data_IF_202826776248
#
_entry.id   IF_202826776248
#
_cell.length_a   1.000
_cell.length_b   1.000
_cell.length_c   1.000
_cell.angle_alpha   90.00
_cell.angle_beta   90.00
_cell.angle_gamma   90.00
#
_symmetry.space_group_name_H-M   'P 1'
#
loop_
_entity.id
_entity.type
_entity.pdbx_description
1 polymer ?
#
# COMPACT_ATOMS: atom_id res chain seq x y z
N UNK A 1 22.41 32.02 21.33
CA UNK A 1 22.58 30.74 21.69
C UNK A 1 21.89 29.89 21.30
N UNK A 2 22.40 28.57 20.39
CA UNK A 2 21.26 27.20 19.74
C UNK A 2 21.01 26.69 20.77
N UNK A 3 19.81 26.75 20.53
CA UNK A 3 18.72 25.37 21.73
C UNK A 3 19.45 24.02 21.07
N UNK A 4 20.13 23.08 21.40
CA UNK A 4 20.67 21.50 20.95
C UNK A 4 19.01 21.33 20.66
N UNK A 5 18.86 20.67 19.69
CA UNK A 5 17.78 19.40 19.69
C UNK A 5 18.22 18.20 20.15
N UNK A 6 17.14 17.42 20.95
CA UNK A 6 17.78 16.14 21.65
C UNK A 6 17.81 15.03 20.17
N UNK A 7 18.53 14.62 19.71
CA UNK A 7 19.10 13.75 18.99
C UNK A 7 18.80 12.61 19.77
N UNK A 8 17.40 11.87 19.78
CA UNK A 8 17.41 10.55 20.32
C UNK A 8 19.11 9.61 19.53
N UNK A 9 19.73 9.43 20.44
CA UNK A 9 20.75 8.43 20.00
C UNK A 9 20.21 6.79 19.45
N UNK A 10 20.01 6.73 18.28
CA UNK A 10 19.50 5.39 17.42
C UNK A 10 20.66 4.89 18.48
N UNK A 11 20.13 3.42 19.45
CA UNK A 11 21.19 2.36 20.35
C UNK A 11 21.53 1.84 18.72
N UNK A 12 22.85 1.54 18.62
CA UNK A 12 24.08 0.52 18.30
C UNK A 12 23.15 -0.67 18.37
N UNK A 13 22.84 -1.46 17.17
CA UNK A 13 22.24 -3.14 16.61
C UNK A 13 22.85 -3.78 17.67
N UNK A 14 24.20 -3.61 18.72
CA UNK A 14 24.05 -4.64 19.48
C UNK A 14 23.58 -4.64 20.61
N UNK A 15 23.04 -3.31 20.61
CA UNK A 15 22.24 -3.07 22.02
C UNK A 15 20.41 -3.41 22.04
N UNK A 16 20.22 -3.39 20.62
CA UNK A 16 18.67 -3.65 20.16
C UNK A 16 18.46 -4.86 20.60
N UNK A 17 19.70 -5.87 19.75
CA UNK A 17 19.97 -7.46 19.75
C UNK A 17 19.66 -7.93 21.60
N UNK A 18 20.74 -7.21 22.50
CA UNK A 18 20.48 -7.38 23.86
C UNK A 18 18.87 -7.61 24.51
N UNK A 19 18.00 -6.46 24.51
CA UNK A 19 16.94 -6.02 24.75
C UNK A 19 15.79 -7.13 23.99
N UNK A 20 15.93 -7.49 22.54
CA UNK A 20 15.82 -8.47 21.79
C UNK A 20 15.47 -9.47 22.31
N UNK A 21 16.65 -10.44 22.87
CA UNK A 21 16.60 -11.26 23.39
C UNK A 21 16.25 -11.71 25.03
N UNK A 22 16.58 -10.78 25.37
CA UNK A 22 15.95 -10.52 26.87
C UNK A 22 14.62 -10.78 27.13
N UNK A 23 13.63 -9.99 25.85
CA UNK A 23 12.13 -9.66 26.08
C UNK A 23 11.65 -11.15 25.93
N UNK A 24 12.26 -11.62 24.47
CA UNK A 24 11.62 -12.97 24.27
C UNK A 24 12.06 -14.18 25.46
N UNK A 25 13.28 -14.01 25.86
CA UNK A 25 13.66 -15.03 26.87
C UNK A 25 12.42 -14.90 28.30
N UNK A 26 11.96 -13.74 28.60
CA UNK A 26 11.29 -13.45 29.83
C UNK A 26 10.08 -13.83 29.44
N UNK A 27 9.31 -13.78 28.12
CA UNK A 27 8.29 -14.11 27.51
C UNK A 27 8.03 -15.72 27.74
N UNK A 28 8.91 -16.25 27.64
CA UNK A 28 9.32 -18.12 27.53
C UNK A 28 9.60 -18.26 29.33
N UNK A 29 9.84 -17.37 30.32
CA UNK A 29 9.95 -17.22 31.25
C UNK A 29 10.03 -18.71 32.57
N UNK A 30 9.41 -20.00 31.77
CA UNK A 30 10.24 -21.27 32.50
C UNK A 30 10.82 -22.29 31.41
N UNK A 31 10.48 -22.23 30.43
CA UNK A 31 11.52 -22.49 29.20
C UNK A 31 13.30 -22.56 28.99
N UNK A 32 13.81 -22.92 29.16
CA UNK A 32 15.45 -23.46 28.81
C UNK A 32 15.45 -23.39 27.07
N UNK A 33 15.93 -22.64 26.57
CA UNK A 33 15.95 -22.57 24.88
C UNK A 33 17.10 -22.42 24.52
N UNK A 34 17.30 -23.19 23.05
CA UNK A 34 18.25 -23.40 22.36
C UNK A 34 19.00 -22.03 21.84
N UNK A 35 20.15 -21.83 21.49
CA UNK A 35 20.71 -20.82 20.69
C UNK A 35 20.04 -20.16 19.12
N UNK A 36 19.54 -22.00 18.57
CA UNK A 36 18.64 -21.94 17.32
C UNK A 36 17.66 -21.55 17.43
N UNK A 37 16.99 -21.74 18.73
CA UNK A 37 15.36 -21.82 19.03
C UNK A 37 15.80 -19.76 18.74
N UNK A 38 16.47 -19.14 19.73
CA UNK A 38 16.45 -17.95 19.72
C UNK A 38 16.70 -17.35 18.74
N UNK A 39 17.97 -17.99 18.12
CA UNK A 39 18.16 -17.12 16.98
C UNK A 39 17.07 -16.91 15.48
N UNK A 40 16.51 -18.45 15.31
CA UNK A 40 15.25 -18.55 14.57
C UNK A 40 14.09 -17.55 15.07
N UNK A 41 13.60 -17.11 16.40
CA UNK A 41 12.31 -16.55 16.81
C UNK A 41 12.62 -14.81 17.05
N UNK A 42 14.18 -14.39 16.92
CA UNK A 42 14.48 -13.25 16.97
C UNK A 42 14.96 -12.49 15.64
N UNK A 43 15.09 -13.41 14.96
CA UNK A 43 15.66 -12.82 13.67
C UNK A 43 17.41 -12.28 13.56
N UNK A 44 17.68 -12.62 14.69
CA UNK A 44 19.30 -12.38 15.08
C UNK A 44 20.04 -13.79 14.50
N UNK A 45 21.18 -13.42 13.52
CA UNK A 45 21.89 -14.30 12.83
C UNK A 45 22.45 -15.24 14.66
N UNK A 46 22.69 -16.60 14.39
CA UNK A 46 22.98 -17.40 15.13
C UNK A 46 24.58 -17.04 15.69
N UNK A 47 25.36 -16.33 15.05
CA UNK A 47 26.79 -15.92 15.41
C UNK A 47 26.63 -14.83 16.19
N UNK A 48 25.88 -14.18 16.22
CA UNK A 48 25.25 -12.52 17.05
C UNK A 48 24.61 -12.88 18.20
N UNK A 49 23.44 -13.96 18.14
CA UNK A 49 22.78 -14.33 19.51
C UNK A 49 23.41 -15.08 20.03
N UNK A 50 25.24 -16.07 19.44
CA UNK A 50 25.69 -16.28 20.27
C UNK A 50 26.76 -15.87 21.35
N UNK A 51 27.01 -14.35 20.80
CA UNK A 51 27.28 -13.05 21.64
C UNK A 51 26.78 -12.63 22.15
N UNK A 52 25.68 -12.28 21.97
CA UNK A 52 25.01 -11.18 23.04
C UNK A 52 24.69 -12.50 23.84
N UNK A 53 24.40 -13.96 23.94
CA UNK A 53 23.95 -14.58 25.12
C UNK A 53 25.16 -14.86 25.87
N UNK A 54 26.61 -14.98 25.40
CA UNK A 54 27.56 -14.69 26.05
C UNK A 54 27.85 -13.30 26.55
N UNK A 55 27.42 -12.34 25.89
CA UNK A 55 27.69 -10.96 26.99
C UNK A 55 26.10 -10.96 27.98
N UNK A 56 25.18 -11.55 27.85
CA UNK A 56 24.17 -11.42 29.11
C UNK A 56 24.61 -12.50 29.83
N UNK A 57 25.44 -13.61 29.74
CA UNK A 57 25.57 -14.06 31.13
C UNK A 57 26.91 -13.69 31.62
N UNK A 58 27.30 -12.92 31.06
CA UNK A 58 28.46 -12.52 31.88
C UNK A 58 28.06 -11.29 33.01
N UNK A 59 27.27 -10.82 32.66
CA UNK A 59 25.76 -9.72 33.44
C UNK A 59 25.15 -10.16 34.30
N UNK A 60 24.92 -11.39 34.59
CA UNK A 60 23.95 -12.46 35.11
C UNK A 60 22.94 -12.48 34.89
N UNK A 61 21.85 -11.89 33.48
CA UNK A 61 21.37 -11.65 33.27
C UNK A 61 20.13 -12.50 32.80
N UNK A 62 21.18 -13.98 32.07
CA UNK A 62 20.76 -15.13 31.35
C UNK A 62 22.06 -16.29 31.96
N UNK A 63 21.16 -17.19 31.86
CA UNK A 63 22.19 -18.35 33.19
C UNK A 63 22.43 -19.44 31.52
N UNK A 64 22.73 -20.72 31.72
CA UNK A 64 23.01 -21.65 30.99
C UNK A 64 22.41 -22.95 31.81
N UNK A 65 21.66 -23.78 30.87
CA UNK A 65 21.33 -24.75 31.42
C UNK A 65 21.35 -26.22 30.76
N UNK A 66 22.30 -26.88 31.37
CA UNK A 66 22.63 -27.98 30.49
C UNK A 66 21.67 -29.48 31.17
N UNK A 67 20.98 -30.08 29.99
CA UNK A 67 19.85 -30.49 30.52
C UNK A 67 20.48 -32.65 30.68
N UNK A 68 19.79 -33.03 31.49
CA UNK A 68 21.12 -34.35 32.21
C UNK A 68 21.34 -35.15 30.35
N UNK A 69 21.89 -35.62 30.05
CA UNK A 69 22.24 -36.19 28.70
C UNK A 69 22.25 -35.36 27.40
N UNK A 70 22.55 -34.23 27.96
CA UNK A 70 22.46 -32.91 26.44
C UNK A 70 24.23 -32.17 26.34
N UNK A 71 24.12 -32.73 25.39
CA UNK A 71 26.29 -31.32 25.28
C UNK A 71 25.53 -29.93 25.51
N UNK A 72 24.90 -29.86 24.29
CA UNK A 72 24.34 -28.12 23.90
C UNK A 72 23.85 -27.75 25.22
N UNK A 73 24.19 -26.37 25.68
CA UNK A 73 23.56 -25.83 26.28
C UNK A 73 22.50 -25.05 25.81
N UNK A 74 21.23 -24.81 26.76
CA UNK A 74 19.75 -24.44 26.53
C UNK A 74 20.19 -22.84 27.40
N UNK A 75 19.35 -21.99 27.14
CA UNK A 75 19.26 -20.42 27.74
C UNK A 75 18.29 -19.96 28.34
N UNK A 76 18.20 -19.36 29.42
CA UNK A 76 17.03 -18.88 30.44
C UNK A 76 17.10 -17.48 31.02
N UNK A 77 16.26 -16.89 30.75
CA UNK A 77 16.66 -15.12 31.97
C UNK A 77 16.53 -15.80 33.31
N UNK A 78 17.29 -15.14 34.04
CA UNK A 78 17.33 -14.70 35.45
C UNK A 78 16.92 -14.01 36.09
N UNK A 79 16.47 -14.22 37.65
CA UNK A 79 15.29 -13.35 38.29
C UNK A 79 16.08 -11.47 38.19
N UNK A 80 17.62 -11.81 38.23
CA UNK A 80 18.32 -10.09 37.96
C UNK A 80 18.20 -9.56 36.52
N UNK A 81 18.08 -10.86 35.52
CA UNK A 81 17.74 -10.19 34.20
C UNK A 81 16.18 -9.26 33.99
N UNK A 82 15.16 -9.95 34.54
CA UNK A 82 13.92 -9.87 34.35
C UNK A 82 13.53 -8.52 35.38
N UNK A 83 14.43 -8.60 36.26
CA UNK A 83 14.66 -6.76 37.16
C UNK A 83 15.14 -5.90 36.51
N UNK A 84 16.48 -6.47 35.97
CA UNK A 84 17.35 -5.11 34.61
C UNK A 84 16.10 -4.76 33.50
N UNK A 85 15.30 -5.92 33.04
CA UNK A 85 13.62 -5.08 32.26
C UNK A 85 13.16 -4.38 32.77
N UNK A 86 12.87 -4.70 34.00
CA UNK A 86 11.27 -3.87 34.69
C UNK A 86 12.15 -2.82 34.77
N UNK A 87 13.66 -2.30 35.25
CA UNK A 87 14.20 -0.99 35.55
C UNK A 87 14.13 -0.24 34.04
N UNK A 88 14.24 -1.12 33.29
CA UNK A 88 14.38 0.09 31.79
C UNK A 88 12.85 0.04 31.21
N UNK A 89 11.88 -0.71 31.54
CA UNK A 89 10.68 -0.39 31.71
C UNK A 89 10.19 0.96 32.15
N UNK A 90 10.75 1.13 33.26
CA UNK A 90 10.43 2.34 34.44
C UNK A 90 10.60 3.30 33.53
N UNK A 91 11.38 3.91 32.95
CA UNK A 91 12.02 5.04 32.09
C UNK A 91 11.10 5.61 30.99
N UNK A 92 9.86 4.30 30.42
CA UNK A 92 9.14 4.52 29.34
C UNK A 92 8.29 6.29 30.22
N UNK A 93 8.88 7.59 29.58
CA UNK A 93 7.60 8.57 29.45
C UNK A 93 6.92 7.61 27.87
N UNK A 94 5.65 7.27 28.65
CA UNK A 94 4.13 7.09 27.74
C UNK A 94 4.32 7.72 26.73
N UNK A 95 5.21 7.85 25.64
CA UNK A 95 5.04 8.09 24.09
C UNK A 95 3.28 7.45 23.79
N UNK A 96 2.28 8.17 24.04
CA UNK A 96 0.99 8.37 23.63
C UNK A 96 1.27 8.10 21.97
N UNK A 97 1.80 7.23 21.33
CA UNK A 97 1.43 7.53 19.99
C UNK A 97 0.25 7.46 19.97
N UNK A 98 -0.25 8.95 18.96
CA UNK A 98 -1.66 8.76 19.04
C UNK A 98 -1.94 7.94 18.25
N UNK A 99 -3.70 7.45 18.15
CA UNK A 99 -3.73 6.65 16.83
C UNK A 99 -4.08 6.70 15.77
N UNK A 100 -4.19 6.11 14.82
CA UNK A 100 -4.51 7.02 13.55
C UNK A 100 -5.17 7.99 13.31
N UNK A 101 -6.57 7.44 14.06
CA UNK A 101 -7.51 8.80 14.71
C UNK A 101 -6.96 9.67 14.77
N UNK A 102 -6.39 9.43 16.22
CA UNK A 102 -5.89 10.98 16.63
C UNK A 102 -4.96 11.79 15.92
N UNK A 103 -3.96 11.44 15.16
CA UNK A 103 -3.37 11.87 13.98
C UNK A 103 -4.57 12.31 13.11
N UNK A 104 -5.29 11.78 12.76
CA UNK A 104 -6.65 12.23 11.24
C UNK A 104 -7.12 13.63 12.25
N UNK A 105 -7.61 13.34 13.28
CA UNK A 105 -8.21 14.68 13.85
C UNK A 105 -7.62 15.55 14.25
N UNK A 106 -6.48 15.67 14.22
CA UNK A 106 -5.17 16.80 14.54
C UNK A 106 -5.56 18.22 14.24
N UNK A 107 -5.59 19.25 14.46
CA UNK A 107 -5.34 20.25 14.95
C UNK A 107 -6.49 21.10 13.94
N UNK A 108 -7.89 20.18 13.95
CA UNK A 108 -8.88 21.07 13.47
C UNK A 108 -9.77 21.48 13.80
N UNK A 109 -10.09 22.46 13.53
CA UNK A 109 -10.53 23.75 14.28
C UNK A 109 -11.64 24.45 13.19
N UNK A 110 -13.10 24.22 13.48
CA UNK A 110 -14.18 24.52 12.30
C UNK A 110 -14.33 26.03 12.73
N UNK A 111 -14.13 26.84 11.51
CA UNK A 111 -14.52 28.40 12.00
C UNK A 111 -16.21 28.43 12.19
N UNK A 112 -16.88 29.39 12.71
CA UNK A 112 -18.09 29.33 13.05
C UNK A 112 -18.53 30.41 11.85
N UNK A 113 -18.07 31.20 11.14
CA UNK A 113 -18.70 32.26 10.17
C UNK A 113 -18.45 31.35 8.45
N UNK A 114 -19.20 31.57 7.86
CA UNK A 114 -19.79 30.95 6.64
C UNK A 114 -18.13 31.62 5.68
N UNK A 115 -17.71 33.07 5.76
CA UNK A 115 -16.91 33.13 4.85
C UNK A 115 -15.17 33.07 5.19
N UNK A 116 -14.97 32.70 6.48
CA UNK A 116 -14.39 31.86 7.07
C UNK A 116 -13.99 30.37 6.63
N UNK A 117 -15.31 30.08 6.78
CA UNK A 117 -15.41 28.17 6.60
C UNK A 117 -14.91 28.24 4.55
N UNK A 118 -15.32 29.36 3.74
CA UNK A 118 -15.12 29.30 2.34
C UNK A 118 -13.42 29.64 2.19
N UNK A 119 -12.87 30.26 2.72
CA UNK A 119 -11.35 30.78 2.72
C UNK A 119 -10.36 29.38 3.09
N UNK A 120 -11.16 28.99 4.16
CA UNK A 120 -10.27 27.95 4.68
C UNK A 120 -10.76 26.54 3.49
N UNK A 121 -11.72 26.51 2.88
CA UNK A 121 -12.06 24.82 2.32
C UNK A 121 -10.74 25.32 1.25
N UNK A 122 -10.90 26.50 0.61
CA UNK A 122 -10.09 27.19 -0.81
C UNK A 122 -8.70 26.69 -0.46
N UNK A 123 -8.36 27.49 0.55
CA UNK A 123 -6.92 27.32 1.38
C UNK A 123 -6.29 25.99 1.79
N UNK A 124 -7.50 24.81 1.81
CA UNK A 124 -6.86 23.25 1.93
C UNK A 124 -6.89 22.69 0.92
N UNK A 125 -7.45 23.08 -0.22
CA UNK A 125 -7.66 22.55 -1.90
C UNK A 125 -6.47 23.42 -2.28
N UNK A 126 -6.19 24.17 -1.84
CA UNK A 126 -4.80 24.86 -2.71
C UNK A 126 -3.69 23.86 -1.72
N UNK A 127 -3.34 23.96 -0.79
CA UNK A 127 -2.55 23.28 -0.05
C UNK A 127 -2.49 21.73 -0.18
N UNK A 128 -3.54 21.15 -0.87
CA UNK A 128 -2.91 19.74 -0.98
C UNK A 128 -2.77 19.36 -2.64
N UNK A 129 -3.37 20.42 -3.06
CA UNK A 129 -3.06 20.26 -4.25
C UNK A 129 -1.26 20.47 -4.86
N UNK A 130 -0.64 21.32 -3.69
CA UNK A 130 0.59 22.07 -3.91
C UNK A 130 1.44 20.65 -3.34
N UNK A 131 1.05 19.88 -1.92
CA UNK A 131 1.71 18.92 -1.57
C UNK A 131 1.35 17.83 -2.75
N UNK A 132 0.39 17.73 -3.19
CA UNK A 132 0.88 16.19 -4.19
C UNK A 132 1.16 16.64 -5.26
N UNK A 133 1.51 17.87 -5.93
CA UNK A 133 2.48 18.17 -6.83
C UNK A 133 4.13 18.31 -6.14
N UNK A 134 4.29 18.44 -4.93
CA UNK A 134 6.03 18.14 -4.68
C UNK A 134 5.89 16.76 -4.26
N UNK A 135 4.84 15.80 -3.86
CA UNK A 135 5.01 14.53 -3.88
C UNK A 135 5.48 13.64 -4.89
N UNK A 136 5.06 14.21 -5.85
CA UNK A 136 4.77 13.67 -7.72
C UNK A 136 6.39 13.85 -8.08
N UNK A 137 6.86 14.83 -7.69
CA UNK A 137 8.10 15.62 -8.04
C UNK A 137 9.49 14.13 -7.03
N UNK A 138 9.02 14.21 -6.03
CA UNK A 138 9.77 13.27 -5.19
C UNK A 138 9.78 12.45 -5.39
N UNK A 139 8.72 11.79 -5.96
CA UNK A 139 8.69 10.60 -5.92
C UNK A 139 9.41 10.05 -7.51
N UNK A 140 9.04 11.01 -8.32
CA UNK A 140 9.67 10.89 -9.49
C UNK A 140 11.13 10.95 -9.49
N UNK A 141 12.11 11.40 -8.22
CA UNK A 141 13.69 11.45 -8.23
C UNK A 141 13.43 10.48 -7.40
N UNK A 142 12.67 9.75 -6.69
CA UNK A 142 13.38 7.66 -6.42
C UNK A 142 12.86 7.59 -7.44
N UNK A 143 12.46 7.38 -7.96
CA UNK A 143 12.14 6.90 -9.60
C UNK A 143 13.84 6.93 -9.97
N UNK A 144 14.24 7.94 -10.27
CA UNK A 144 15.31 7.90 -10.67
C UNK A 144 16.60 6.85 -9.94
N UNK A 145 16.59 6.56 -8.63
CA UNK A 145 17.02 5.81 -7.76
C UNK A 145 16.91 4.74 -7.99
N UNK A 146 15.56 3.98 -7.99
CA UNK A 146 15.19 2.77 -8.54
C UNK A 146 15.44 2.44 -9.75
N UNK A 147 15.83 3.45 -10.66
CA UNK A 147 16.02 3.02 -11.94
C UNK A 147 17.68 2.19 -12.03
N UNK A 148 18.10 2.71 -11.21
CA UNK A 148 19.87 2.10 -10.73
C UNK A 148 19.79 0.72 -10.50
N UNK A 149 18.61 0.11 -9.76
CA UNK A 149 18.78 -1.06 -9.17
C UNK A 149 18.38 -1.93 -10.15
N UNK A 150 18.17 -1.92 -11.29
CA UNK A 150 17.66 -3.01 -12.23
C UNK A 150 16.65 -4.04 -11.84
N UNK A 151 15.33 -3.15 -11.52
CA UNK A 151 14.45 -4.12 -10.63
C UNK A 151 12.83 -3.43 -11.67
N UNK A 152 12.56 -4.22 -12.53
CA UNK A 152 11.41 -3.97 -13.25
C UNK A 152 10.20 -3.61 -12.69
N UNK A 153 9.75 -4.51 -11.80
CA UNK A 153 9.03 -4.87 -10.58
C UNK A 153 8.67 -3.78 -9.34
N UNK A 154 9.55 -3.11 -9.33
CA UNK A 154 9.91 -1.90 -8.30
C UNK A 154 9.82 -0.87 -9.46
N UNK A 155 10.17 -0.29 -10.00
CA UNK A 155 10.59 0.57 -11.51
C UNK A 155 9.07 0.84 -11.76
N UNK A 156 8.16 -0.22 -12.57
CA UNK A 156 6.23 -0.06 -12.16
C UNK A 156 5.59 -0.02 -11.04
N UNK A 157 5.83 -0.63 -9.97
CA UNK A 157 5.31 0.40 -9.46
C UNK A 157 5.31 1.51 -8.26
N UNK A 158 6.53 1.62 -8.67
CA UNK A 158 6.47 3.28 -8.32
C UNK A 158 5.74 4.13 -9.28
N UNK A 159 6.45 3.68 -10.68
CA UNK A 159 4.86 4.27 -11.93
C UNK A 159 3.86 4.36 -11.77
N UNK A 160 3.40 2.91 -10.86
CA UNK A 160 2.01 2.95 -11.10
C UNK A 160 1.39 4.31 -9.60
N UNK A 161 2.42 4.31 -8.72
CA UNK A 161 2.33 5.31 -7.50
C UNK A 161 2.22 6.36 -7.85
N UNK A 162 3.17 7.18 -8.71
CA UNK A 162 3.38 8.47 -9.60
C UNK A 162 2.16 8.80 -10.40
N UNK A 163 1.87 7.32 -11.02
CA UNK A 163 0.54 8.00 -12.25
C UNK A 163 -0.83 8.16 -10.92
N UNK A 164 -0.87 7.75 -9.86
CA UNK A 164 -2.20 7.67 -9.22
C UNK A 164 -2.56 9.05 -8.61
N UNK A 165 -1.13 9.21 -8.02
CA UNK A 165 -1.10 10.41 -6.97
C UNK A 165 -1.32 11.66 -8.32
N UNK A 166 -1.04 11.82 -9.40
CA UNK A 166 -1.13 12.89 -10.47
C UNK A 166 -3.05 12.76 -10.80
N UNK A 167 -3.49 11.09 -11.21
CA UNK A 167 -4.58 11.55 -10.79
C UNK A 167 -5.41 12.08 -9.99
N UNK A 168 -5.13 11.80 -8.52
CA UNK A 168 -5.75 12.42 -7.36
C UNK A 168 -5.74 13.99 -7.31
N UNK A 169 -4.58 14.09 -7.68
CA UNK A 169 -4.72 15.84 -7.88
C UNK A 169 -5.10 16.06 -9.19
N UNK A 170 -5.38 15.81 -9.83
CA UNK A 170 -6.90 16.22 -10.85
C UNK A 170 -8.31 16.14 -10.71
N UNK A 171 -8.28 15.49 -9.50
CA UNK A 171 -9.59 15.19 -8.72
C UNK A 171 -9.48 16.06 -7.77
N UNK A 172 -8.97 16.52 -7.27
CA UNK A 172 -9.00 17.63 -6.01
C UNK A 172 -8.92 19.15 -6.75
N UNK A 173 -8.10 19.02 -7.99
CA UNK A 173 -8.20 20.59 -8.84
C UNK A 173 -9.67 21.00 -9.10
N UNK A 174 -10.82 19.60 -9.75
CA UNK A 174 -11.80 20.06 -10.03
C UNK A 174 -12.42 20.37 -8.74
N UNK A 175 -12.26 19.94 -7.51
CA UNK A 175 -13.13 20.78 -6.11
C UNK A 175 -13.85 22.09 -6.51
N UNK A 176 -14.73 22.51 -6.20
CA UNK A 176 -15.50 23.95 -6.61
C UNK A 176 -14.55 24.64 -5.56
N UNK A 177 -14.12 25.94 -5.74
CA UNK A 177 -13.18 26.77 -4.95
C UNK A 177 -14.73 27.67 -3.73
N UNK A 178 -15.66 27.61 -4.10
CA UNK A 178 -16.52 28.31 -3.60
C UNK A 178 -17.67 26.85 -3.69
N UNK A 179 -18.22 26.07 -2.88
CA UNK A 179 -18.78 25.23 -2.86
C UNK A 179 -20.06 24.94 -3.29
N UNK A 180 -20.38 26.67 -2.69
CA UNK A 180 -22.12 27.40 -3.34
C UNK A 180 -22.02 27.45 -4.39
N UNK A 181 -21.34 27.67 -5.73
CA UNK A 181 -21.67 28.59 -6.86
C UNK A 181 -22.18 27.55 -7.63
N UNK A 182 -22.55 26.49 -7.47
CA UNK A 182 -23.03 25.08 -8.56
C UNK A 182 -24.64 25.34 -8.39
N UNK A 183 -24.77 25.89 -6.88
CA UNK A 183 -26.21 26.25 -6.56
C UNK A 183 -27.28 27.99 -6.66
N UNK A 184 -26.26 28.42 -6.67
CA UNK A 184 -26.59 29.81 -7.08
C UNK A 184 -26.40 30.05 -9.26
N UNK A 185 -26.12 28.95 -9.60
CA UNK A 185 -26.32 28.78 -11.12
C UNK A 185 -28.39 28.83 -11.10
N UNK A 186 -28.71 29.30 -12.53
CA UNK A 186 -29.95 29.53 -12.84
C UNK A 186 -29.71 28.87 -14.26
N UNK A 187 -30.78 28.29 -14.48
CA UNK A 187 -31.30 28.08 -16.00
C UNK A 187 -32.36 29.61 -16.41
N UNK A 188 -32.17 30.23 -17.52
CA UNK A 188 -33.27 31.06 -17.95
C UNK A 188 -34.67 30.47 -17.61
N UNK A 189 -35.46 31.90 -17.26
CA UNK A 189 -36.72 31.50 -16.30
C UNK A 189 -36.79 30.69 -14.97
N UNK A 190 -35.79 30.33 -14.16
CA UNK A 190 -35.82 29.59 -13.15
C UNK A 190 -35.66 30.64 -11.86
N UNK A 191 -36.62 30.55 -10.64
CA UNK A 191 -36.38 31.67 -9.50
C UNK A 191 -34.77 30.67 -8.69
N UNK A 192 -33.89 31.54 -8.50
CA UNK A 192 -33.26 30.89 -7.44
C UNK A 192 -33.70 30.42 -6.11
N UNK A 193 -32.95 28.77 -6.16
CA UNK A 193 -33.25 28.27 -4.92
C UNK A 193 -32.72 28.59 -3.98
N UNK A 194 -33.38 29.43 -2.88
CA UNK A 194 -32.60 30.19 -1.18
C UNK A 194 -31.60 28.96 -0.61
N UNK A 195 -31.47 28.57 -0.82
CA UNK A 195 -30.89 27.81 0.76
C UNK A 195 -30.88 28.35 1.90
N UNK A 196 -31.30 27.71 3.05
CA UNK A 196 -31.69 28.45 4.63
C UNK A 196 -29.69 28.68 4.98
N UNK A 197 -29.51 29.46 5.56
CA UNK A 197 -27.83 30.11 5.88
C UNK A 197 -27.53 28.67 7.04
N UNK A 198 -28.35 28.46 7.79
CA UNK A 198 -28.00 27.39 8.75
C UNK A 198 -27.69 26.20 7.55
N UNK A 199 -28.28 25.43 6.70
CA UNK A 199 -28.11 24.54 6.09
C UNK A 199 -26.48 25.24 5.38
N UNK A 200 -26.30 26.13 4.88
CA UNK A 200 -25.41 26.31 3.68
C UNK A 200 -23.67 26.14 5.06
N UNK A 201 -24.23 26.47 5.87
CA UNK A 201 -23.26 26.02 7.21
C UNK A 201 -22.74 24.81 7.39
N UNK A 202 -24.07 24.10 7.88
CA UNK A 202 -23.66 22.70 7.99
C UNK A 202 -23.10 21.98 6.90
N UNK A 203 -23.32 22.37 5.80
CA UNK A 203 -22.47 21.86 4.38
C UNK A 203 -20.96 22.35 3.99
N UNK A 204 -20.97 23.45 4.57
CA UNK A 204 -19.33 23.95 4.76
C UNK A 204 -18.68 23.51 5.73
N UNK A 205 -19.03 23.55 6.77
CA UNK A 205 -18.90 22.84 8.22
C UNK A 205 -17.90 21.24 7.54
N UNK A 206 -19.10 20.26 7.18
CA UNK A 206 -18.92 19.09 6.66
C UNK A 206 -17.75 19.05 5.59
N UNK A 207 -17.56 19.54 4.56
CA UNK A 207 -16.44 19.80 3.54
C UNK A 207 -15.02 20.52 4.55
N UNK A 208 -15.46 21.55 5.04
CA UNK A 208 -14.04 22.04 5.46
C UNK A 208 -13.22 20.79 6.61
N UNK A 209 -14.09 19.77 7.27
CA UNK A 209 -13.90 18.57 8.44
C UNK A 209 -13.25 17.59 7.67
N UNK A 210 -14.30 17.28 6.13
CA UNK A 210 -13.24 16.46 5.51
C UNK A 210 -12.04 16.85 4.57
N UNK A 211 -11.94 17.73 4.13
CA UNK A 211 -11.15 18.69 3.22
C UNK A 211 -9.69 18.25 4.24
N UNK A 212 -10.12 18.89 5.84
CA UNK A 212 -8.92 18.65 7.15
C UNK A 212 -8.04 17.61 7.20
N UNK A 213 -9.43 16.46 7.20
CA UNK A 213 -8.73 15.03 7.32
C UNK A 213 -7.79 14.55 6.39
N UNK A 214 -8.38 14.84 5.07
CA UNK A 214 -7.69 14.62 3.76
C UNK A 214 -5.83 15.30 3.70
N UNK A 215 -6.07 16.44 4.66
CA UNK A 215 -4.95 17.04 4.83
C UNK A 215 -4.00 16.45 5.34
N UNK A 216 -4.47 15.87 6.39
CA UNK A 216 -3.78 15.20 7.52
C UNK A 216 -3.44 13.96 7.05
N UNK A 217 -4.24 13.33 6.57
CA UNK A 217 -4.11 11.86 5.74
C UNK A 217 -2.87 12.25 4.46
N UNK A 218 -3.06 13.08 3.60
CA UNK A 218 -1.62 13.74 2.96
C UNK A 218 -0.25 14.16 3.80
N UNK A 219 -0.41 14.41 4.86
CA UNK A 219 0.83 14.55 5.76
C UNK A 219 1.33 12.83 5.78
N UNK A 220 0.67 12.11 6.16
CA UNK A 220 1.16 10.63 6.81
C UNK A 220 1.77 10.08 5.47
N UNK A 221 0.96 10.34 3.98
CA UNK A 221 1.29 9.64 2.93
C UNK A 221 2.88 9.86 2.31
N UNK A 222 2.95 11.70 3.25
CA UNK A 222 4.40 12.03 2.74
C UNK A 222 5.31 11.59 3.78
N UNK A 223 5.38 11.10 4.58
CA UNK A 223 6.20 10.42 5.37
C UNK A 223 6.89 9.11 4.82
N UNK A 224 5.52 8.53 4.48
CA UNK A 224 5.86 7.22 3.63
C UNK A 224 6.59 7.53 2.63
N UNK A 225 6.62 8.50 1.62
CA UNK A 225 7.65 8.91 0.71
C UNK A 225 8.86 9.23 1.54
N UNK A 226 8.82 10.50 2.32
CA UNK A 226 9.90 10.32 2.83
C UNK A 226 11.09 9.37 3.20
N UNK A 227 10.63 8.20 4.13
CA UNK A 227 10.78 6.88 4.90
C UNK A 227 10.99 6.16 3.65
N UNK A 228 10.51 6.08 2.14
CA UNK A 228 11.18 5.77 0.85
C UNK A 228 12.20 6.02 0.78
N UNK A 229 12.25 7.36 0.12
CA UNK A 229 13.82 8.25 -0.10
C UNK A 229 14.93 7.82 0.73
N UNK A 230 14.67 7.59 1.87
CA UNK A 230 16.43 7.36 2.90
C UNK A 230 16.38 5.87 3.18
N UNK A 231 15.65 5.23 2.70
CA UNK A 231 15.67 3.68 2.32
C UNK A 231 16.47 3.33 1.03
N UNK A 232 16.39 4.25 0.23
CA UNK A 232 16.59 4.24 -1.36
C UNK A 232 18.02 4.94 -0.94
N UNK A 233 18.31 5.94 -0.44
CA UNK A 233 19.30 6.53 -0.02
C UNK A 233 20.66 5.79 0.65
N UNK A 234 20.32 5.12 1.74
CA UNK A 234 20.73 4.23 2.32
C UNK A 234 20.95 2.42 2.25
N UNK A 235 20.78 2.10 0.97
CA UNK A 235 21.06 1.25 -0.25
C UNK A 235 19.90 -0.03 0.56
N UNK A 236 19.01 0.74 0.95
CA UNK A 236 18.03 -0.61 1.80
C UNK A 236 17.12 -1.32 0.35
N UNK A 237 17.35 -1.40 -0.50
CA UNK A 237 15.87 -1.63 -1.55
C UNK A 237 15.00 -2.26 -1.24
N UNK A 238 15.35 -3.60 -0.31
CA UNK A 238 14.18 -4.63 0.09
C UNK A 238 13.06 -3.57 0.83
N UNK A 239 13.66 -3.04 2.07
CA UNK A 239 13.07 -2.14 2.47
C UNK A 239 12.16 -0.69 2.00
N UNK A 240 12.64 -0.29 0.93
CA UNK A 240 12.69 0.23 0.16
C UNK A 240 10.97 0.11 -0.50
N UNK A 241 11.21 -1.10 -1.23
CA UNK A 241 9.98 -1.88 -2.32
C UNK A 241 9.00 -1.99 -0.99
N UNK A 242 9.22 -2.79 0.40
CA UNK A 242 8.38 -2.74 1.21
C UNK A 242 7.64 -1.54 1.42
N UNK A 243 8.09 -0.10 1.68
CA UNK A 243 7.60 1.00 2.22
C UNK A 243 6.79 1.66 0.69
N UNK A 244 6.70 1.59 -0.36
CA UNK A 244 6.62 1.40 -1.78
C UNK A 244 5.22 0.63 -1.55
N UNK A 245 5.26 -0.49 -1.39
CA UNK A 245 4.04 -1.49 -1.32
C UNK A 245 2.89 -0.57 0.10
N UNK A 246 3.21 -0.36 0.91
CA UNK A 246 2.61 0.15 2.15
C UNK A 246 2.10 1.32 1.78
N UNK A 247 3.08 2.71 0.47
CA UNK A 247 2.45 3.31 0.34
C UNK A 247 1.31 3.52 -0.61
N UNK A 248 1.45 2.50 -1.82
CA UNK A 248 0.59 2.54 -2.70
C UNK A 248 -1.23 2.48 -1.93
N UNK A 249 -0.67 1.37 -0.65
CA UNK A 249 -2.16 0.86 0.56
C UNK A 249 -2.76 2.19 0.75
N UNK A 250 -1.78 3.27 1.17
CA UNK A 250 -2.34 4.36 1.79
C UNK A 250 -3.05 5.48 1.39
N UNK A 251 -2.12 5.45 -0.06
CA UNK A 251 -3.07 6.08 -1.52
C UNK A 251 -4.46 5.45 -2.37
N UNK A 252 -4.42 4.38 -2.05
CA UNK A 252 -5.94 3.47 -2.40
C UNK A 252 -6.59 3.93 -1.27
N UNK A 253 -6.55 4.01 0.20
CA UNK A 253 -7.27 4.58 1.21
C UNK A 253 -7.91 5.54 1.09
N UNK A 254 -6.41 6.62 0.68
CA UNK A 254 -6.95 8.21 0.33
C UNK A 254 -7.92 8.62 -0.44
N UNK A 255 -8.18 7.44 -1.80
CA UNK A 255 -9.24 7.90 -2.98
C UNK A 255 -10.62 7.86 -2.07
N UNK A 256 -10.57 6.73 -1.36
CA UNK A 256 -12.04 6.67 -0.54
C UNK A 256 -12.47 8.20 -0.02
N UNK A 257 -11.72 8.99 1.12
CA UNK A 257 -11.65 10.46 1.37
C UNK A 257 -11.93 11.38 0.12
N UNK A 258 -11.61 11.22 -1.14
CA UNK A 258 -11.94 12.05 -2.36
C UNK A 258 -13.25 11.24 -2.65
N UNK A 259 -13.70 10.67 -2.55
CA UNK A 259 -15.48 9.76 -3.37
C UNK A 259 -16.36 10.63 -2.30
N UNK A 260 -15.69 10.31 -0.85
CA UNK A 260 -16.77 10.95 -0.07
C UNK A 260 -17.02 12.31 -0.22
N UNK A 261 -15.96 13.13 -0.28
CA UNK A 261 -15.54 14.65 -0.36
C UNK A 261 -16.63 15.20 -1.63
N UNK A 262 -16.64 14.03 -2.52
CA UNK A 262 -17.32 14.67 -3.81
C UNK A 262 -18.69 14.10 -3.97
N UNK A 263 -19.20 13.03 -3.10
CA UNK A 263 -20.24 12.98 -2.72
C UNK A 263 -21.04 14.31 -1.91
N UNK A 264 -20.42 14.74 -1.00
CA UNK A 264 -21.10 15.90 -0.52
C UNK A 264 -22.02 16.94 -0.89
N UNK A 265 -23.04 16.69 -1.12
CA UNK A 265 -23.94 17.96 -1.17
C UNK A 265 -25.40 18.39 -0.72
N UNK A 266 -25.57 19.54 -1.03
CA UNK A 266 -26.92 19.91 -0.20
C UNK A 266 -28.16 18.95 -0.84
N UNK A 267 -28.67 18.46 0.89
CA UNK A 267 -29.09 17.46 1.49
C UNK A 267 -28.82 16.17 1.29
N UNK A 268 -27.48 16.02 0.58
CA UNK A 268 -26.75 14.76 0.85
C UNK A 268 -25.30 15.03 1.52
N UNK A 269 -25.45 14.51 3.13
CA UNK A 269 -24.35 14.48 3.96
C UNK A 269 -23.75 13.05 3.88
N UNK A 270 -22.45 12.96 4.27
CA UNK A 270 -21.47 12.01 4.74
C UNK A 270 -22.15 11.63 6.16
N UNK A 271 -21.69 12.88 6.99
CA UNK A 271 -21.66 12.73 8.60
C UNK A 271 -23.31 12.19 8.68
N UNK A 272 -23.42 11.73 9.69
CA UNK A 272 -24.99 12.34 10.83
C UNK A 272 -24.96 13.49 10.96
N UNK A 273 -26.63 13.62 11.07
CA UNK A 273 -26.99 14.84 11.73
C UNK A 273 -26.39 15.20 13.34
N UNK A 274 -25.85 14.06 13.77
CA UNK A 274 -25.93 14.28 15.07
C UNK A 274 -24.19 14.65 15.32
N UNK A 275 -23.56 13.75 14.18
CA UNK A 275 -22.14 14.17 14.10
C UNK A 275 -21.60 15.63 13.21
N UNK A 276 -22.45 16.03 12.50
CA UNK A 276 -22.64 17.47 11.62
C UNK A 276 -22.85 18.52 12.97
N UNK A 277 -23.37 18.40 14.06
CA UNK A 277 -23.78 18.96 15.18
C UNK A 277 -22.64 18.97 16.41
N UNK A 278 -21.81 17.77 16.16
CA UNK A 278 -20.70 18.02 17.38
C UNK A 278 -19.31 18.32 16.49
N UNK A 279 -19.46 18.01 14.85
CA UNK A 279 -18.62 19.33 14.20
C UNK A 279 -18.59 20.63 14.52
N UNK A 280 -19.93 21.03 14.01
CA UNK A 280 -20.14 22.18 14.07
C UNK A 280 -20.07 23.05 15.68
N UNK A 281 -19.99 22.13 16.80
CA UNK A 281 -19.52 23.17 18.19
C UNK A 281 -17.90 22.35 18.15
N UNK A 282 -17.32 21.88 17.63
CA UNK A 282 -15.32 21.65 17.83
C UNK A 282 -15.58 20.21 18.63
N UNK A 283 -16.70 19.69 18.91
CA UNK A 283 -16.81 18.47 19.42
C UNK A 283 -16.45 17.16 18.87
N UNK A 284 -15.47 17.25 18.49
CA UNK A 284 -14.65 16.39 17.17
C UNK A 284 -14.04 14.73 17.86
N UNK A 285 -14.72 13.55 17.40
CA UNK A 285 -14.30 12.46 18.47
C UNK A 285 -13.77 11.06 17.52
N UNK A 286 -13.14 10.63 18.07
CA UNK A 286 -12.56 9.47 17.25
C UNK A 286 -13.74 8.77 16.34
N UNK A 287 -14.88 8.45 16.93
CA UNK A 287 -16.08 7.87 16.39
C UNK A 287 -16.18 8.11 15.30
N UNK A 288 -16.35 9.60 15.26
CA UNK A 288 -16.46 10.44 13.97
C UNK A 288 -15.89 10.00 12.83
N UNK A 289 -14.70 9.31 12.72
CA UNK A 289 -14.21 8.89 11.87
C UNK A 289 -14.81 7.71 11.08
N UNK A 290 -15.52 7.00 12.33
CA UNK A 290 -15.61 5.65 11.21
C UNK A 290 -16.75 5.54 10.29
N UNK A 291 -17.53 6.81 10.55
CA UNK A 291 -18.37 6.93 9.05
C UNK A 291 -17.64 7.45 8.04
N UNK A 292 -16.15 8.25 8.17
CA UNK A 292 -15.72 9.07 6.88
C UNK A 292 -14.70 7.04 6.57
N UNK A 293 -13.90 6.85 7.25
CA UNK A 293 -12.94 5.76 6.86
C UNK A 293 -13.98 4.53 7.03
N UNK A 294 -13.96 4.11 5.91
CA UNK A 294 -15.14 3.34 5.66
C UNK A 294 -14.48 1.62 5.75
N UNK A 295 -15.36 1.04 6.68
CA UNK A 295 -14.92 -0.64 7.39
C UNK A 295 -14.89 -1.09 5.58
N UNK A 296 -14.76 -2.27 6.03
CA UNK A 296 -14.95 -3.33 4.94
C UNK A 296 -16.34 -3.49 4.29
N UNK A 297 -16.09 -3.55 3.39
CA UNK A 297 -18.33 -3.96 2.90
C UNK A 297 -17.87 -5.67 3.17
N UNK A 298 -19.01 -6.04 3.50
CA UNK A 298 -19.36 -7.63 3.47
C UNK A 298 -18.50 -8.26 2.30
N UNK A 299 -18.07 -9.57 2.70
CA UNK A 299 -18.28 -10.28 1.89
C UNK A 299 -19.13 -11.18 1.02
N UNK A 300 -20.42 -10.75 0.94
CA UNK A 300 -21.72 -10.76 -0.27
C UNK A 300 -21.53 -9.55 -0.89
N UNK A 301 -21.29 -8.45 -0.02
CA UNK A 301 -21.46 -7.04 -0.81
C UNK A 301 -20.28 -7.43 -1.67
N UNK A 302 -18.59 -8.00 -1.59
CA UNK A 302 -17.48 -7.60 -2.37
C UNK A 302 -17.56 -8.85 -3.52
N UNK A 303 -18.12 -9.93 -3.28
CA UNK A 303 -18.38 -11.09 -4.16
C UNK A 303 -19.00 -10.42 -5.30
N UNK A 304 -20.17 -9.73 -4.92
CA UNK A 304 -21.62 -9.24 -5.90
C UNK A 304 -20.85 -7.85 -6.98
N UNK A 305 -19.73 -6.93 -6.05
CA UNK A 305 -18.81 -5.59 -6.68
C UNK A 305 -17.94 -6.08 -7.34
N UNK A 306 -17.21 -7.29 -7.66
CA UNK A 306 -16.21 -7.78 -7.85
C UNK A 306 -16.73 -8.36 -9.32
N UNK A 307 -17.66 -9.02 -9.02
CA UNK A 307 -18.53 -9.75 -10.21
C UNK A 307 -18.69 -8.50 -11.51
N UNK A 308 -19.59 -7.55 -11.01
CA UNK A 308 -19.80 -6.22 -11.69
C UNK A 308 -18.58 -5.89 -12.11
N UNK A 309 -17.50 -5.45 -11.80
CA UNK A 309 -15.89 -5.31 -12.05
C UNK A 309 -15.65 -5.99 -13.33
N UNK A 310 -15.49 -7.25 -13.15
CA UNK A 310 -14.79 -8.30 -14.35
C UNK A 310 -15.78 -8.11 -15.29
N UNK A 311 -17.27 -8.21 -15.02
CA UNK A 311 -18.54 -8.22 -15.89
C UNK A 311 -18.03 -6.56 -16.94
N UNK A 312 -17.56 -5.60 -16.36
CA UNK A 312 -17.12 -4.54 -16.85
C UNK A 312 -15.88 -4.59 -17.78
N UNK A 313 -15.03 -5.05 -17.09
CA UNK A 313 -13.73 -5.21 -17.62
C UNK A 313 -13.85 -5.73 -19.13
N UNK A 314 -14.61 -7.25 -18.93
CA UNK A 314 -14.76 -7.87 -19.99
C UNK A 314 -15.38 -7.43 -21.47
N UNK A 315 -16.67 -6.52 -20.76
CA UNK A 315 -17.18 -5.55 -21.60
C UNK A 315 -16.60 -4.56 -22.68
N UNK A 316 -15.67 -3.69 -21.67
CA UNK A 316 -14.43 -3.01 -21.89
C UNK A 316 -13.79 -3.82 -23.51
N UNK A 317 -12.92 -4.86 -22.91
CA UNK A 317 -12.15 -5.64 -23.67
C UNK A 317 -13.00 -6.27 -24.99
N UNK A 318 -13.75 -6.33 -24.94
CA UNK A 318 -14.84 -6.64 -26.16
C UNK A 318 -15.31 -5.64 -26.90
N UNK A 319 -15.42 -4.47 -26.78
CA UNK A 319 -15.15 -3.42 -27.18
C UNK A 319 -13.73 -2.78 -27.97
N UNK A 320 -12.76 -3.25 -27.49
CA UNK A 320 -11.40 -2.87 -27.87
C UNK A 320 -10.93 -2.38 -27.23
N UNK A 321 -11.42 -1.34 -26.09
CA UNK A 321 -10.86 -0.34 -25.07
C UNK A 321 -9.83 -1.05 -24.31
N UNK A 322 -8.58 -0.71 -24.33
CA UNK A 322 -7.70 -0.87 -23.72
C UNK A 322 -7.10 -0.57 -22.54
N UNK A 323 -7.54 1.28 -22.45
CA UNK A 323 -6.78 1.50 -21.48
C UNK A 323 -8.49 1.96 -20.19
N UNK A 324 -7.34 1.85 -19.08
CA UNK A 324 -8.69 2.05 -17.60
C UNK A 324 -8.10 3.43 -17.21
N UNK A 325 -9.22 4.44 -16.93
CA UNK A 325 -8.28 5.72 -16.67
C UNK A 325 -7.99 5.70 -15.54
N UNK A 326 -6.30 6.18 -14.86
CA UNK A 326 -6.15 6.01 -13.69
C UNK A 326 -5.05 4.92 -13.15
N UNK A 327 -5.43 3.85 -14.61
CA UNK A 327 -4.13 2.46 -14.28
C UNK A 327 -2.96 2.64 -15.52
N UNK A 328 -1.75 2.10 -15.28
CA UNK A 328 -0.53 1.76 -15.95
C UNK A 328 -1.06 0.59 -16.87
N UNK A 329 -1.91 -0.61 -16.44
CA UNK A 329 -2.58 -1.56 -17.25
C UNK A 329 -3.11 -1.29 -18.07
N UNK A 330 -3.03 -1.80 -19.40
CA UNK A 330 -3.64 -2.24 -20.34
C UNK A 330 -4.70 -3.92 -20.23
N UNK A 331 -5.82 -3.55 -20.36
CA UNK A 331 -7.13 -4.50 -20.55
C UNK A 331 -6.53 -5.52 -21.83
N UNK A 332 -5.79 -6.71 -21.49
CA UNK A 332 -5.51 -7.59 -22.24
C UNK A 332 -6.19 -8.84 -22.12
N UNK A 333 -5.74 -9.80 -23.17
CA UNK A 333 -6.37 -11.31 -23.10
C UNK A 333 -6.20 -11.93 -21.59
N UNK A 334 -5.15 -11.91 -21.27
CA UNK A 334 -4.78 -12.47 -19.89
C UNK A 334 -4.10 -11.15 -19.28
N UNK A 335 -4.56 -11.83 -18.14
CA UNK A 335 -3.72 -10.62 -16.59
C UNK A 335 -3.15 -11.60 -15.95
N UNK A 336 -1.85 -11.58 -14.80
CA UNK A 336 -1.48 -12.93 -14.38
C UNK A 336 -2.04 -12.12 -12.54
N UNK A 337 -2.84 -13.19 -12.28
CA UNK A 337 -3.72 -13.07 -11.19
C UNK A 337 -3.62 -12.53 -10.33
N UNK A 338 -2.13 -11.85 -9.78
CA UNK A 338 -1.48 -10.87 -8.80
C UNK A 338 -1.80 -9.52 -9.40
N UNK A 339 -1.63 -9.37 -10.56
CA UNK A 339 -1.80 -7.94 -11.30
C UNK A 339 -3.11 -7.22 -11.29
N UNK A 340 -3.98 -8.86 -11.41
CA UNK A 340 -5.59 -8.61 -11.61
C UNK A 340 -6.11 -8.50 -10.39
N UNK A 341 -5.82 -9.11 -9.39
CA UNK A 341 -5.86 -8.29 -7.99
C UNK A 341 -5.60 -7.19 -7.51
N UNK A 342 -4.66 -7.07 -8.06
CA UNK A 342 -3.80 -5.67 -7.27
C UNK A 342 -4.70 -3.99 -8.68
N UNK A 343 -5.10 -4.74 -9.13
CA UNK A 343 -6.47 -4.22 -10.18
C UNK A 343 -7.80 -3.56 -9.66
N UNK A 344 -8.07 -4.95 -8.94
CA UNK A 344 -9.73 -5.39 -8.43
C UNK A 344 -9.73 -4.13 -6.88
N UNK A 345 -8.63 -4.39 -6.03
CA UNK A 345 -8.17 -3.50 -4.91
C UNK A 345 -8.06 -2.00 -5.19
N UNK A 346 -7.70 -1.87 -6.62
CA UNK A 346 -7.01 -0.57 -6.80
C UNK A 346 -8.91 0.68 -7.05
N UNK A 347 -9.87 -0.46 -8.13
CA UNK A 347 -10.62 -0.45 -8.58
C UNK A 347 -12.26 -0.13 -7.17
N UNK A 348 -12.18 -0.82 -6.18
CA UNK A 348 -12.53 -0.63 -4.80
C UNK A 348 -11.58 -0.66 -3.56
N UNK A 349 -11.22 0.53 -3.04
CA UNK A 349 -10.04 0.87 -2.18
C UNK A 349 -11.23 -0.18 -0.38
N UNK A 350 -12.58 -0.39 -0.42
CA UNK A 350 -13.04 -0.75 0.88
C UNK A 350 -13.11 -2.87 0.34
N UNK A 351 -12.19 -3.22 -0.52
CA UNK A 351 -12.36 -4.56 -0.65
C UNK A 351 -11.48 -4.71 0.41
N UNK A 352 -11.65 -5.97 1.63
CA UNK A 352 -10.58 -6.84 1.81
C UNK A 352 -10.59 -8.09 1.50
N UNK A 353 -10.29 -8.63 0.79
CA UNK A 353 -10.20 -9.50 0.13
C UNK A 353 -8.58 -10.09 -0.10
N UNK A 354 -8.37 -11.32 0.00
CA UNK A 354 -7.45 -11.85 -0.15
C UNK A 354 -7.14 -12.43 -1.56
N UNK A 355 -6.32 -13.01 -2.17
CA UNK A 355 -5.67 -13.41 -3.64
C UNK A 355 -6.91 -14.79 -3.67
N UNK A 356 -6.92 -15.56 -2.68
CA UNK A 356 -7.77 -16.96 -2.67
C UNK A 356 -9.18 -16.59 -3.08
N UNK A 357 -9.43 -15.43 -1.91
CA UNK A 357 -10.80 -15.47 -2.52
C UNK A 357 -11.06 -14.90 -3.36
N UNK A 358 -10.35 -13.97 -4.52
CA UNK A 358 -10.21 -13.63 -6.08
C UNK A 358 -10.47 -14.57 -6.73
N UNK A 359 -9.71 -15.52 -6.20
CA UNK A 359 -9.72 -16.79 -7.30
C UNK A 359 -11.01 -17.50 -7.42
N UNK A 360 -11.67 -17.95 -6.27
CA UNK A 360 -12.73 -18.59 -5.64
C UNK A 360 -13.85 -17.91 -6.90
N UNK A 361 -13.81 -16.48 -6.64
CA UNK A 361 -14.73 -15.68 -7.30
C UNK A 361 -14.50 -15.67 -9.10
N UNK A 362 -13.33 -15.97 -9.45
CA UNK A 362 -13.12 -15.81 -10.59
C UNK A 362 -13.61 -17.13 -11.61
N UNK A 363 -13.47 -18.27 -10.28
CA UNK A 363 -13.68 -19.49 -11.05
C UNK A 363 -14.93 -20.01 -10.98
N UNK A 364 -15.90 -19.14 -9.50
CA UNK A 364 -17.62 -19.04 -9.64
C UNK A 364 -17.88 -18.08 -11.29
N UNK A 365 -17.52 -17.31 -11.83
CA UNK A 365 -17.66 -16.62 -12.74
C UNK A 365 -17.58 -17.66 -14.06
N UNK A 366 -16.19 -18.07 -13.73
CA UNK A 366 -16.06 -19.22 -15.40
C UNK A 366 -17.33 -20.45 -15.41
N UNK A 367 -17.28 -20.74 -14.46
CA UNK A 367 -18.65 -21.92 -14.16
C UNK A 367 -19.86 -21.39 -14.66
N UNK A 368 -20.12 -19.82 -14.12
CA UNK A 368 -21.09 -19.17 -14.41
C UNK A 368 -21.47 -18.94 -16.14
N UNK A 369 -20.07 -19.18 -16.91
CA UNK A 369 -19.77 -19.08 -18.32
C UNK A 369 -19.61 -17.58 -18.58
N UNK A 370 -19.14 -17.05 -17.85
CA UNK A 370 -18.96 -15.38 -17.99
C UNK A 370 -17.67 -15.02 -18.36
N UNK A 371 -16.52 -16.02 -18.33
CA UNK A 371 -15.48 -16.24 -18.75
C UNK A 371 -14.41 -17.64 -18.82
N UNK A 372 -13.74 -17.74 -19.54
CA UNK A 372 -12.61 -18.90 -19.76
C UNK A 372 -12.11 -19.77 -18.14
N UNK A 373 -11.76 -18.51 -17.32
CA UNK A 373 -11.48 -18.98 -15.79
C UNK A 373 -9.48 -18.87 -15.60
N UNK A 374 -9.04 -19.25 -14.62
CA UNK A 374 -7.88 -19.45 -14.57
C UNK A 374 -7.10 -20.38 -15.20
N UNK A 375 -6.18 -20.21 -16.05
CA UNK A 375 -4.82 -21.04 -16.39
C UNK A 375 -3.71 -21.48 -15.79
N UNK A 376 -3.81 -21.97 -14.96
CA UNK A 376 -1.93 -22.28 -14.31
C UNK A 376 -1.00 -22.68 -15.05
N UNK A 377 0.11 -22.26 -15.16
CA UNK A 377 1.36 -22.73 -15.96
C UNK A 377 2.27 -22.93 -14.97
N UNK A 378 2.76 -24.43 -14.78
CA UNK A 378 3.21 -24.70 -14.02
C UNK A 378 5.07 -24.63 -14.28
N UNK A 379 5.66 -24.10 -12.96
CA UNK A 379 7.05 -24.77 -13.65
C UNK A 379 7.84 -25.67 -12.30
N UNK A 380 7.09 -25.73 -11.54
CA UNK A 380 7.61 -26.54 -10.77
C UNK A 380 6.39 -26.97 -9.42
N UNK A 381 6.61 -27.62 -8.22
CA UNK A 381 5.78 -27.98 -6.97
C UNK A 381 5.09 -26.24 -6.20
N UNK A 382 6.07 -25.41 -6.18
CA UNK A 382 6.28 -24.10 -5.67
C UNK A 382 6.23 -22.96 -6.60
N UNK A 383 6.38 -23.13 -7.42
CA UNK A 383 6.76 -21.85 -9.24
C UNK A 383 5.86 -22.61 -9.59
N UNK A 384 4.59 -21.30 -9.70
CA UNK A 384 3.25 -21.59 -10.82
C UNK A 384 3.49 -20.10 -11.03
N UNK A 385 1.96 -19.54 -11.90
CA UNK A 385 1.61 -18.61 -12.66
C UNK A 385 0.29 -18.93 -13.26
N UNK A 386 -0.56 -18.14 -12.57
CA UNK A 386 -1.97 -18.12 -12.34
C UNK A 386 -2.18 -16.85 -13.32
N UNK A 387 -2.76 -17.77 -14.30
CA UNK A 387 -3.13 -16.28 -15.48
C UNK A 387 -5.07 -16.19 -15.47
N UNK A 388 -5.53 -15.16 -15.37
CA UNK A 388 -6.73 -14.94 -15.26
C UNK A 388 -7.21 -14.70 -16.85
N UNK A 389 -7.79 -15.93 -17.68
CA UNK A 389 -8.40 -15.43 -19.04
C UNK A 389 -9.91 -14.75 -19.85
N UNK A 390 -9.60 -13.75 -20.37
CA UNK A 390 -10.71 -13.02 -20.97
C UNK A 390 -11.00 -14.12 -22.00
N UNK A 391 -10.14 -14.08 -22.73
CA UNK A 391 -10.66 -15.70 -24.00
C UNK A 391 -9.71 -16.69 -23.83
N UNK A 392 -10.56 -18.05 -24.34
CA UNK A 392 -9.91 -18.99 -24.18
C UNK A 392 -8.55 -19.07 -25.52
N UNK A 393 -7.59 -19.56 -24.31
CA UNK A 393 -6.43 -20.05 -25.69
C UNK A 393 -4.97 -20.44 -24.84
N UNK A 394 -5.15 -21.49 -26.15
CA UNK A 394 -3.99 -22.55 -25.99
C UNK A 394 -2.61 -21.72 -25.86
N UNK A 395 -1.67 -22.47 -24.97
CA UNK A 395 -0.34 -21.91 -24.76
C UNK A 395 0.58 -22.87 -26.07
N UNK A 396 1.26 -22.71 -26.85
CA UNK A 396 2.16 -23.30 -27.51
C UNK A 396 3.09 -24.07 -26.76
N UNK A 397 3.52 -25.53 -27.41
CA UNK A 397 4.92 -25.57 -26.84
C UNK A 397 6.47 -24.68 -26.98
N UNK A 398 6.24 -23.20 -27.29
CA UNK A 398 7.11 -22.68 -27.66
C UNK A 398 7.17 -21.24 -26.49
N UNK A 399 5.91 -21.15 -26.66
CA UNK A 399 5.34 -20.48 -25.61
C UNK A 399 5.38 -20.26 -24.41
N UNK A 400 5.10 -21.76 -23.82
CA UNK A 400 5.47 -22.45 -22.46
C UNK A 400 6.88 -22.17 -22.08
N UNK A 401 7.22 -22.97 -22.61
CA UNK A 401 9.18 -23.08 -22.90
C UNK A 401 9.94 -21.27 -22.07
N UNK A 402 9.14 -20.61 -22.74
CA UNK A 402 9.79 -19.05 -22.68
C UNK A 402 8.83 -18.63 -21.33
N UNK A 403 7.97 -18.75 -21.21
CA UNK A 403 7.35 -18.86 -19.99
C UNK A 403 7.97 -19.28 -18.54
N UNK A 404 7.91 -20.33 -18.88
CA UNK A 404 8.97 -20.88 -17.83
C UNK A 404 10.56 -20.32 -17.73
N UNK A 405 10.90 -20.21 -18.80
CA UNK A 405 12.15 -19.32 -18.73
C UNK A 405 12.14 -18.13 -17.80
N UNK A 406 11.23 -17.95 -18.41
CA UNK A 406 11.08 -15.84 -17.64
C UNK A 406 10.61 -16.00 -16.58
N UNK A 407 9.84 -16.96 -15.82
CA UNK A 407 9.53 -17.24 -14.45
C UNK A 407 10.94 -17.54 -13.50
N UNK A 408 11.90 -17.88 -14.10
CA UNK A 408 13.07 -18.66 -13.61
C UNK A 408 13.80 -17.07 -13.25
N UNK A 409 14.18 -16.26 -14.21
CA UNK A 409 14.56 -15.10 -14.36
C UNK A 409 13.89 -13.89 -13.69
N UNK A 410 12.54 -13.64 -13.84
CA UNK A 410 12.15 -12.95 -12.92
C UNK A 410 11.79 -11.63 -13.67
N UNK A 411 13.18 -10.93 -14.40
CA UNK A 411 13.36 -9.85 -15.29
C UNK A 411 14.70 -10.60 -16.34
N UNK A 412 14.28 -10.30 -17.44
CA UNK A 412 15.49 -10.58 -18.36
C UNK A 412 15.40 -9.77 -19.72
N UNK A 413 16.44 -9.77 -20.08
CA UNK A 413 17.18 -9.13 -21.58
C UNK A 413 16.99 -10.08 -22.70
N UNK A 414 16.69 -9.39 -24.18
CA UNK A 414 16.18 -10.45 -25.43
C UNK A 414 17.60 -11.55 -25.03
N UNK A 415 18.80 -11.48 -25.28
CA UNK A 415 20.16 -12.36 -25.04
C UNK A 415 20.01 -12.95 -24.26
N UNK A 416 19.62 -13.34 -22.81
CA UNK A 416 19.58 -13.86 -21.75
C UNK A 416 18.59 -14.73 -22.18
N UNK A 417 17.42 -14.98 -22.39
CA UNK A 417 16.43 -15.59 -23.60
C UNK A 417 16.78 -16.52 -24.67
N UNK A 418 17.65 -15.46 -25.84
CA UNK A 418 17.92 -16.20 -27.13
C UNK A 418 19.36 -17.37 -26.28
N UNK A 419 20.00 -17.18 -25.37
CA UNK A 419 20.99 -17.91 -24.31
C UNK A 419 19.92 -19.25 -23.77
N UNK A 420 19.18 -18.99 -23.56
CA UNK A 420 18.40 -19.81 -22.36
C UNK A 420 17.89 -21.10 -23.19
N UNK A 421 16.98 -20.84 -24.32
CA UNK A 421 16.21 -21.34 -25.38
C UNK A 421 17.25 -21.83 -26.68
N UNK A 422 18.43 -21.31 -27.20
CA UNK A 422 19.52 -21.38 -28.25
C UNK A 422 18.71 -21.11 -29.28
N UNK A 423 17.32 -20.49 -29.82
CA UNK A 423 16.93 -20.44 -30.43
C UNK A 423 17.42 -18.96 -31.28
N UNK A 424 16.76 -19.00 -32.50
CA UNK A 424 17.22 -17.39 -33.44
C UNK A 424 16.50 -16.52 -32.79
N UNK A 425 17.13 -15.14 -32.68
CA UNK A 425 17.13 -14.02 -32.53
C UNK A 425 15.26 -13.87 -32.34
N UNK A 426 15.34 -13.75 -34.00
CA UNK A 426 13.98 -13.63 -34.71
C UNK A 426 13.00 -14.40 -34.40
N UNK A 427 13.19 -15.41 -33.97
CA UNK A 427 11.37 -16.12 -33.66
C UNK A 427 11.74 -15.91 -31.97
N UNK A 428 12.95 -15.71 -30.99
CA UNK A 428 12.57 -14.97 -29.72
C UNK A 428 11.68 -14.15 -29.59
N UNK A 429 12.22 -13.12 -30.37
CA UNK A 429 11.48 -11.71 -30.86
C UNK A 429 10.15 -11.73 -30.92
N UNK A 430 9.71 -12.46 -31.71
CA UNK A 430 8.23 -13.20 -32.28
C UNK A 430 7.30 -13.20 -31.46
N UNK A 431 8.02 -14.47 -30.58
CA UNK A 431 7.62 -15.07 -29.36
C UNK A 431 7.61 -14.33 -28.27
N UNK A 432 8.45 -12.78 -27.77
CA UNK A 432 8.75 -12.18 -26.87
C UNK A 432 7.44 -11.10 -27.23
N UNK A 433 7.15 -10.29 -28.32
CA UNK A 433 6.25 -9.76 -28.56
C UNK A 433 4.84 -9.86 -28.48
N UNK A 434 4.45 -11.54 -28.67
CA UNK A 434 2.96 -12.20 -28.80
C UNK A 434 2.61 -12.17 -27.37
N UNK A 435 3.98 -12.61 -26.59
CA UNK A 435 3.84 -12.78 -25.05
C UNK A 435 3.49 -11.16 -24.51
N UNK A 436 3.74 -10.69 -24.62
CA UNK A 436 3.53 -8.88 -24.40
C UNK A 436 2.32 -8.62 -24.75
N UNK A 437 1.87 -8.66 -26.06
CA UNK A 437 0.33 -8.41 -26.28
C UNK A 437 -0.72 -9.22 -26.07
N UNK A 438 -0.39 -10.25 -25.31
CA UNK A 438 -1.07 -10.50 -25.19
C UNK A 438 -1.23 -11.15 -22.90
N UNK A 439 -0.35 -9.96 -22.91
CA UNK A 439 -0.34 -9.24 -21.04
C UNK A 439 0.16 -10.57 -20.31
N UNK A 440 0.82 -11.83 -20.55
CA UNK A 440 1.38 -12.27 -20.27
C UNK A 440 2.80 -11.68 -19.31
N UNK A 441 3.51 -11.20 -20.42
CA UNK A 441 5.21 -10.80 -20.43
C UNK A 441 4.85 -9.24 -20.20
N UNK A 442 4.98 -8.22 -19.52
CA UNK A 442 5.09 -7.44 -19.30
C UNK A 442 6.35 -6.41 -20.10
N UNK A 443 6.74 -5.56 -20.62
CA UNK A 443 8.06 -4.91 -21.42
C UNK A 443 8.18 -3.67 -20.71
N UNK A 444 9.49 -3.36 -20.29
CA UNK A 444 9.97 -2.35 -19.89
C UNK A 444 11.37 -1.73 -20.72
N UNK A 445 10.89 -0.59 -21.46
CA UNK A 445 12.01 -0.11 -22.10
C UNK A 445 12.79 0.51 -20.90
N UNK A 446 13.97 0.81 -20.85
CA UNK A 446 14.86 1.18 -19.55
C UNK A 446 16.24 1.94 -20.90
N UNK A 447 15.92 3.18 -20.32
CA UNK A 447 17.60 3.59 -21.62
C UNK A 447 19.15 3.32 -20.76
N UNK A 448 18.77 2.95 -18.99
CA UNK A 448 20.23 2.29 -18.78
C UNK A 448 20.82 1.03 -18.51
N UNK A 449 19.44 0.48 -18.76
CA UNK A 449 19.67 -1.35 -18.19
C UNK A 449 19.35 -2.10 -19.90
N UNK A 450 18.84 -1.52 -20.91
CA UNK A 450 18.48 -1.25 -21.93
C UNK A 450 16.65 -2.24 -21.92
N UNK A 451 16.17 -2.92 -22.99
CA UNK A 451 15.07 -3.58 -22.92
C UNK A 451 14.81 -4.74 -21.93
N UNK A 452 14.34 -4.76 -21.29
CA UNK A 452 13.60 -5.90 -20.41
C UNK A 452 12.01 -5.85 -20.56
N UNK A 453 11.87 -7.69 -20.34
CA UNK A 453 10.75 -8.37 -19.66
C UNK A 453 10.39 -9.05 -18.80
N UNK A 454 9.59 -9.04 -17.81
CA UNK A 454 9.17 -9.52 -16.93
C UNK A 454 7.96 -10.03 -16.72
N UNK A 455 7.40 -11.20 -15.75
CA UNK A 455 6.41 -11.39 -15.11
C UNK A 455 6.22 -10.60 -13.90
N UNK A 456 4.85 -10.49 -13.76
CA UNK A 456 4.12 -9.62 -12.08
C UNK A 456 3.74 -10.86 -11.27
N UNK A 457 4.70 -11.59 -10.73
CA UNK A 457 3.56 -12.81 -9.97
C UNK A 457 3.75 -12.99 -8.70
N UNK A 458 3.02 -13.60 -7.49
CA UNK A 458 3.21 -13.26 -6.12
C UNK A 458 4.18 -13.85 -4.96
N UNK A 459 5.68 -14.22 -5.96
CA UNK A 459 6.43 -15.04 -5.59
C UNK A 459 7.38 -13.95 -4.23
#
# INVERSE_FOLDING_TARGET
MPIEEDRIRELPKSLQGIEIILTYLNERNKDSLSIRNISENTGLSMRVTKNILLQLEKFNQIERVVEKNNILPKWRITKFGKKVLKEAEGIQKKIEFPSREDELLTNILIPDNIEALKAKIKENVENNISKLKSMQNDLSKTLGAVLNLNNPIFEDLMGVIINRIKFIRQQITNFPSDPLAVYQLKKIEEKQKKVPKEEMKTLLAEIFFIDSIMHNELNRINDYNMKLSQFLEREKASKGYSTAKDLREEIRIFLNLIRKRESIKINSHVLSPENLRLVSKNKITPEILNTIIESPITEEEQTEEIKIIVISLITKLNKGEKHIEGYTVDITENIPLYTFYQLILDENPNFDITIEQLEEIINSLAEEGYLPGIKIIQEDEDHYLKLVQFKVRDISKNELELITNALRFQSFALADMVGATGWSTIQVVKILNHLTELGILKYLKNHLHGDRWYIVSEN
#
